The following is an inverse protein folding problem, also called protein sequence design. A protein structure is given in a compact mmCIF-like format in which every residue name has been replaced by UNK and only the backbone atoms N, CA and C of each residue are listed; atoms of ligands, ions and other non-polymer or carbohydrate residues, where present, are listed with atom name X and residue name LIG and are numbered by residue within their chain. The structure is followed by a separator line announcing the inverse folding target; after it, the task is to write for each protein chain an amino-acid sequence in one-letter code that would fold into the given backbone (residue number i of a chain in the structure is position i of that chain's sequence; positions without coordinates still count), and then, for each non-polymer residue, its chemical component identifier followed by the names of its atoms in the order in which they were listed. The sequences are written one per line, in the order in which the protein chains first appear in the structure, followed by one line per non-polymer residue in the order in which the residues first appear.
data_IF_911429209328
#
_entry.id   IF_911429209328
#
_cell.length_a   1.000
_cell.length_b   1.000
_cell.length_c   1.000
_cell.angle_alpha   90.00
_cell.angle_beta   90.00
_cell.angle_gamma   90.00
#
_symmetry.space_group_name_H-M   'P 1'
#
loop_
_entity.id
_entity.type
_entity.pdbx_description
1 polymer ?
#
# COMPACT_ATOMS: atom_id res chain seq x y z
N UNK A 1 1.63 10.27 4.01
CA UNK A 1 1.15 11.69 4.23
C UNK A 1 1.00 12.60 3.17
N UNK A 2 2.40 12.58 2.89
CA UNK A 2 2.63 13.46 1.72
C UNK A 2 2.12 13.23 0.42
N UNK A 3 1.68 12.62 -0.25
CA UNK A 3 0.69 11.85 -0.77
C UNK A 3 -0.64 12.57 -1.04
N UNK A 4 -0.94 12.00 0.19
CA UNK A 4 -2.69 12.51 0.55
C UNK A 4 -2.23 14.37 0.77
N UNK A 5 -1.69 14.93 1.54
CA UNK A 5 -1.19 16.50 1.02
C UNK A 5 -1.03 16.82 -0.20
N UNK A 6 -0.16 16.38 -0.77
CA UNK A 6 -0.23 16.42 -2.08
C UNK A 6 -1.25 16.69 -2.80
N UNK A 7 -2.61 16.07 -3.16
CA UNK A 7 -3.62 15.49 -3.54
C UNK A 7 -4.87 17.00 -2.99
N UNK A 8 -4.15 17.50 -1.48
CA UNK A 8 -5.34 18.13 -1.01
C UNK A 8 -4.60 19.69 -1.58
N UNK A 9 -3.11 19.53 -1.32
CA UNK A 9 -2.57 20.95 -2.51
C UNK A 9 -3.20 21.28 -3.65
N UNK A 10 -3.60 19.90 -4.30
CA UNK A 10 -4.23 20.35 -5.64
C UNK A 10 -5.04 20.68 -5.81
N UNK A 11 -6.45 20.22 -4.82
CA UNK A 11 -7.60 20.89 -4.86
C UNK A 11 -7.84 22.12 -4.10
N UNK A 12 -6.74 22.48 -3.27
CA UNK A 12 -6.63 24.03 -2.78
C UNK A 12 -5.56 24.87 -3.34
N UNK A 13 -4.88 25.47 -4.41
CA UNK A 13 -4.25 25.89 -5.06
C UNK A 13 -3.65 27.35 -4.03
N UNK A 14 -2.35 27.52 -3.98
CA UNK A 14 -2.14 28.64 -3.03
C UNK A 14 -1.81 28.17 -1.59
N UNK A 15 -2.01 27.11 -1.40
CA UNK A 15 -1.60 26.56 0.11
C UNK A 15 -0.58 25.90 0.27
N UNK A 16 0.26 25.34 1.45
CA UNK A 16 1.28 24.73 1.17
C UNK A 16 1.13 22.94 1.22
N UNK A 17 2.26 22.27 0.66
CA UNK A 17 1.85 20.93 0.83
C UNK A 17 2.22 20.33 1.87
N UNK A 18 3.59 20.97 3.03
CA UNK A 18 3.82 20.87 4.11
C UNK A 18 2.90 20.81 5.05
N UNK A 19 1.75 21.86 5.23
CA UNK A 19 0.49 21.78 5.92
C UNK A 19 -0.42 20.75 4.92
N UNK A 20 -0.62 20.32 4.56
CA UNK A 20 -1.85 19.30 3.98
C UNK A 20 -0.78 18.11 4.34
N UNK A 21 0.28 17.74 3.91
CA UNK A 21 1.14 16.44 4.75
C UNK A 21 0.93 16.33 6.29
N UNK A 22 0.84 17.19 6.84
CA UNK A 22 0.76 17.91 8.21
C UNK A 22 -0.15 17.13 9.09
N UNK A 23 -1.60 17.92 8.00
CA UNK A 23 -3.15 18.14 8.63
C UNK A 23 -3.55 16.20 8.13
N UNK A 24 -2.90 15.60 7.11
CA UNK A 24 -3.65 14.75 7.16
C UNK A 24 -2.55 13.63 7.96
N UNK A 25 -1.29 13.80 8.17
CA UNK A 25 -0.96 12.28 9.48
C UNK A 25 -1.41 12.73 10.51
N UNK A 26 -2.02 14.12 10.91
CA UNK A 26 -2.96 14.54 12.29
C UNK A 26 -4.29 13.69 12.15
N UNK A 27 -5.22 14.10 11.12
CA UNK A 27 -5.70 13.49 10.56
C UNK A 27 -5.89 11.21 10.87
N UNK A 28 -4.99 11.16 10.48
CA UNK A 28 -4.48 9.97 10.82
C UNK A 28 -4.42 9.17 12.01
N UNK A 29 -3.35 10.13 12.14
CA UNK A 29 -3.44 9.79 14.02
C UNK A 29 -4.38 9.97 14.67
N UNK A 30 -5.36 11.11 14.81
CA UNK A 30 -6.74 11.40 15.43
C UNK A 30 -7.58 10.05 15.14
N UNK A 31 -8.05 9.62 13.94
CA UNK A 31 -8.73 8.64 13.72
C UNK A 31 -7.87 7.24 14.48
N UNK A 32 -7.18 7.26 14.39
CA UNK A 32 -6.28 5.36 14.64
C UNK A 32 -6.21 5.89 16.48
N UNK A 33 -6.03 7.01 16.73
CA UNK A 33 -5.94 7.54 18.35
C UNK A 33 -7.11 7.07 18.82
N UNK A 34 -8.37 6.71 18.35
CA UNK A 34 -9.92 6.86 18.92
C UNK A 34 -10.06 5.23 19.37
N UNK A 35 -8.92 4.04 18.76
CA UNK A 35 -8.44 2.81 19.29
C UNK A 35 -10.26 1.80 18.57
N UNK A 36 -10.84 2.44 18.07
CA UNK A 36 -11.97 1.95 17.11
C UNK A 36 -11.85 1.47 16.41
N UNK A 37 -11.55 0.17 15.97
CA UNK A 37 -11.66 -0.96 14.92
C UNK A 37 -13.11 -0.57 13.80
N UNK A 38 -13.59 -0.51 14.31
CA UNK A 38 -14.86 -0.74 13.47
C UNK A 38 -15.09 1.19 12.90
N UNK A 39 -14.54 1.95 12.92
CA UNK A 39 -14.46 3.31 12.59
C UNK A 39 -12.93 3.54 11.50
N UNK A 40 -12.22 3.22 11.75
CA UNK A 40 -11.20 2.59 10.95
C UNK A 40 -11.39 1.90 9.43
N UNK A 41 -12.31 0.26 10.11
CA UNK A 41 -12.70 -0.29 8.85
C UNK A 41 -13.93 0.25 8.49
N UNK A 42 -14.92 0.70 8.41
CA UNK A 42 -15.76 1.48 7.75
C UNK A 42 -14.88 2.65 6.83
N UNK A 43 -14.12 3.68 7.39
CA UNK A 43 -13.37 4.81 6.58
C UNK A 43 -12.52 4.18 5.66
N UNK A 44 -11.63 3.06 5.99
CA UNK A 44 -11.18 2.35 5.50
C UNK A 44 -11.65 1.71 4.07
N UNK A 45 -12.79 1.18 4.16
CA UNK A 45 -13.56 0.41 3.09
C UNK A 45 -13.97 2.00 2.27
N UNK A 46 -14.83 2.93 2.66
CA UNK A 46 -15.50 3.97 1.79
C UNK A 46 -14.05 4.45 1.20
N UNK A 47 -13.42 4.89 1.84
CA UNK A 47 -12.42 5.39 0.76
C UNK A 47 -11.48 4.79 0.02
N UNK A 48 -11.36 3.27 0.32
CA UNK A 48 -11.44 1.76 -0.73
C UNK A 48 -12.17 2.00 -1.92
N UNK A 49 -13.78 2.37 -1.55
CA UNK A 49 -14.68 2.19 -2.78
C UNK A 49 -14.83 3.82 -3.00
N UNK A 50 -14.21 4.49 -2.89
CA UNK A 50 -14.14 5.84 -3.58
C UNK A 50 -12.88 5.68 -4.63
N UNK A 51 -12.14 5.49 -3.84
CA UNK A 51 -10.63 5.42 -4.75
C UNK A 51 -10.51 4.45 -6.44
N UNK A 52 -11.79 3.01 -5.58
CA UNK A 52 -11.94 2.30 -7.33
C UNK A 52 -12.57 2.99 -8.06
N UNK A 53 -13.73 3.29 -7.63
CA UNK A 53 -14.86 3.88 -8.50
C UNK A 53 -14.54 5.15 -9.33
N UNK A 54 -13.61 5.72 -8.90
CA UNK A 54 -13.08 7.32 -9.27
C UNK A 54 -11.99 6.55 -10.53
N UNK A 55 -11.18 5.97 -10.28
CA UNK A 55 -9.71 5.54 -10.60
C UNK A 55 -10.14 4.64 -11.70
N UNK A 56 -11.06 3.44 -11.54
CA UNK A 56 -11.61 2.40 -12.76
C UNK A 56 -12.07 3.22 -13.57
N UNK A 57 -13.40 4.14 -12.91
CA UNK A 57 -14.25 4.75 -13.50
C UNK A 57 -13.67 6.03 -14.72
N UNK A 58 -12.44 6.39 -14.16
CA UNK A 58 -11.71 7.34 -15.35
C UNK A 58 -11.00 6.39 -15.97
N UNK A 59 -10.44 5.48 -15.39
CA UNK A 59 -10.08 4.41 -16.90
C UNK A 59 -10.58 3.93 -18.12
N UNK A 60 -11.80 3.66 -17.45
CA UNK A 60 -13.07 3.29 -18.44
C UNK A 60 -13.76 4.51 -19.76
N UNK A 61 -13.14 5.68 -18.86
CA UNK A 61 -13.76 6.29 -19.97
C UNK A 61 -12.98 7.11 -20.69
N UNK A 62 -11.66 6.84 -20.24
CA UNK A 62 -10.18 6.95 -21.23
C UNK A 62 -9.88 6.42 -21.79
N UNK A 63 -9.97 5.02 -21.74
CA UNK A 63 -9.68 3.55 -22.05
C UNK A 63 -8.96 3.62 -23.13
N UNK A 64 -7.92 3.24 -23.98
CA UNK A 64 -7.07 3.26 -24.99
C UNK A 64 -7.26 2.24 -25.44
N UNK A 65 -7.23 1.92 -27.11
CA UNK A 65 -7.84 1.03 -27.54
C UNK A 65 -8.00 -0.32 -27.06
N UNK A 66 -8.94 -0.61 -26.65
CA UNK A 66 -9.18 -2.27 -26.01
C UNK A 66 -8.58 -3.13 -26.68
N UNK A 67 -8.37 -3.43 -28.13
CA UNK A 67 -7.28 -4.34 -29.04
C UNK A 67 -6.00 -4.27 -28.04
N UNK A 68 -4.98 -3.21 -28.01
CA UNK A 68 -3.79 -2.50 -27.28
C UNK A 68 -3.64 -3.26 -26.05
N UNK A 69 -4.85 -3.26 -25.29
CA UNK A 69 -5.00 -4.29 -24.21
C UNK A 69 -4.64 -5.01 -23.72
N UNK A 70 -5.49 -5.94 -24.43
CA UNK A 70 -5.24 -7.43 -24.90
C UNK A 70 -3.97 -7.74 -25.02
N UNK A 71 -3.31 -7.05 -26.18
CA UNK A 71 -1.72 -7.23 -26.59
C UNK A 71 -0.96 -7.40 -26.13
N UNK A 72 -0.81 -6.48 -24.58
CA UNK A 72 -0.41 -6.17 -23.46
C UNK A 72 -0.49 -7.24 -22.37
N UNK A 73 -1.70 -8.19 -22.35
CA UNK A 73 -1.32 -9.28 -21.73
C UNK A 73 -0.59 -10.71 -22.20
N UNK A 74 0.03 -10.36 -23.69
CA UNK A 74 0.88 -11.66 -23.76
C UNK A 74 2.26 -11.35 -22.62
N UNK A 75 2.68 -12.42 -22.38
CA UNK A 75 3.68 -12.04 -21.23
C UNK A 75 5.43 -11.90 -21.52
N UNK A 76 5.33 -10.02 -21.97
CA UNK A 76 6.63 -10.09 -22.35
C UNK A 76 7.56 -9.12 -21.67
N UNK A 77 8.49 -9.46 -21.13
CA UNK A 77 9.73 -8.26 -20.46
C UNK A 77 10.66 -7.73 -21.55
N UNK A 78 10.61 -6.58 -21.96
CA UNK A 78 11.32 -5.70 -22.75
C UNK A 78 12.60 -5.66 -21.96
N UNK A 79 13.94 -5.60 -22.79
CA UNK A 79 15.43 -5.61 -22.02
C UNK A 79 15.39 -4.39 -21.20
N UNK A 80 16.19 -4.52 -19.86
CA UNK A 80 16.34 -3.58 -19.00
C UNK A 80 15.34 -3.54 -18.26
N UNK A 81 13.74 -4.05 -18.39
CA UNK A 81 12.37 -3.22 -17.61
C UNK A 81 12.39 -4.62 -16.39
N UNK A 82 12.90 -5.25 -16.48
CA UNK A 82 12.98 -6.49 -15.06
C UNK A 82 12.66 -6.09 -14.03
N UNK A 83 13.75 -5.05 -13.26
CA UNK A 83 13.62 -4.60 -12.36
C UNK A 83 11.99 -3.21 -12.40
N UNK A 84 12.05 -3.02 -13.24
CA UNK A 84 10.47 -2.35 -12.74
C UNK A 84 9.36 -2.99 -12.91
N UNK A 85 9.25 -4.40 -13.10
CA UNK A 85 8.26 -4.95 -13.83
C UNK A 85 8.23 -5.80 -11.97
N UNK A 86 9.22 -6.03 -11.22
CA UNK A 86 9.48 -6.08 -9.98
C UNK A 86 9.07 -5.38 -9.45
N UNK A 87 9.77 -4.07 -9.49
CA UNK A 87 9.24 -2.83 -8.08
C UNK A 87 8.01 -2.86 -8.59
N UNK A 88 7.18 -2.75 -9.74
CA UNK A 88 5.51 -2.73 -9.58
C UNK A 88 4.70 -3.69 -8.67
N UNK A 89 5.79 -5.28 -8.99
CA UNK A 89 4.91 -6.52 -8.34
C UNK A 89 4.84 -6.30 -6.38
N UNK A 90 6.31 -5.65 -6.01
CA UNK A 90 6.50 -5.11 -4.97
C UNK A 90 5.60 -4.27 -4.24
N UNK A 91 5.75 -3.15 -4.91
CA UNK A 91 4.54 -1.82 -4.40
C UNK A 91 3.81 -2.17 -4.43
N UNK A 92 2.69 -2.98 -5.14
CA UNK A 92 1.53 -3.29 -5.34
C UNK A 92 0.74 -4.24 -3.92
N UNK A 93 1.84 -5.56 -4.22
CA UNK A 93 1.39 -6.84 -3.26
C UNK A 93 2.13 -7.19 -2.09
N UNK A 94 3.23 -6.65 -1.99
CA UNK A 94 4.11 -6.39 -1.04
C UNK A 94 4.73 -5.80 -0.21
N UNK A 95 3.49 -5.24 0.72
CA UNK A 95 3.66 -4.30 1.92
C UNK A 95 3.89 -4.52 3.05
N UNK A 96 4.16 -4.07 4.07
CA UNK A 96 4.61 -4.66 5.28
C UNK A 96 2.86 -4.80 6.34
N UNK A 97 1.74 -4.06 5.38
CA UNK A 97 0.97 -3.85 6.19
C UNK A 97 -0.15 -5.53 5.76
N UNK A 98 0.45 -6.19 4.93
CA UNK A 98 0.34 -7.79 4.68
C UNK A 98 0.59 -8.71 6.30
N UNK A 99 1.11 -7.99 6.95
CA UNK A 99 1.61 -8.89 7.97
C UNK A 99 0.67 -8.41 9.01
N UNK A 100 -0.18 -7.15 8.76
CA UNK A 100 -0.99 -6.35 9.86
C UNK A 100 -2.87 -7.28 9.60
N UNK A 101 -2.62 -8.04 8.36
CA UNK A 101 -3.76 -8.68 8.65
C UNK A 101 -4.19 -9.30 9.41
N UNK A 102 -3.73 -10.50 10.19
CA UNK A 102 -3.63 -11.20 11.23
C UNK A 102 -3.80 -10.72 12.34
N UNK A 103 -3.67 -9.40 12.60
CA UNK A 103 -4.10 -8.24 13.34
C UNK A 103 -5.80 -8.11 13.25
N UNK A 104 -6.07 -7.41 12.18
CA UNK A 104 -7.19 -7.51 11.83
C UNK A 104 -7.98 -8.51 11.93
N UNK A 105 -8.04 -9.62 11.53
CA UNK A 105 -8.94 -11.02 11.67
C UNK A 105 -9.09 -10.61 13.13
N UNK A 106 -7.47 -11.06 14.06
CA UNK A 106 -8.29 -10.67 15.41
C UNK A 106 -9.32 -9.65 16.17
N UNK A 107 -9.14 -8.72 15.63
CA UNK A 107 -10.11 -7.39 15.78
C UNK A 107 -11.68 -7.78 15.46
N UNK A 108 -11.57 -8.82 14.57
CA UNK A 108 -12.96 -9.17 13.98
C UNK A 108 -13.19 -10.32 14.64
N UNK A 109 -12.44 -10.85 15.67
CA UNK A 109 -12.58 -12.22 16.15
C UNK A 109 -12.62 -13.90 14.80
N UNK A 110 -12.30 -13.40 14.07
CA UNK A 110 -11.86 -14.25 13.04
C UNK A 110 -10.59 -15.01 12.43
N UNK A 111 -10.27 -15.69 13.77
CA UNK A 111 -8.96 -16.73 14.67
C UNK A 111 -9.37 -17.62 14.36
N UNK A 112 -10.52 -18.46 14.49
CA UNK A 112 -10.60 -19.78 14.49
C UNK A 112 -10.45 -20.21 13.04
N UNK A 113 -10.81 -22.16 12.92
CA UNK A 113 -10.90 -22.69 11.67
C UNK A 113 -12.24 -22.64 10.97
N UNK A 114 -13.19 -22.29 12.01
CA UNK A 114 -14.38 -21.96 11.49
C UNK A 114 -14.17 -20.98 10.38
N UNK A 115 -13.48 -19.80 9.89
CA UNK A 115 -13.61 -18.62 9.22
C UNK A 115 -13.02 -18.78 8.37
N UNK A 116 -11.89 -20.12 8.03
CA UNK A 116 -11.37 -19.86 7.00
C UNK A 116 -11.74 -19.96 5.43
N UNK A 117 -12.93 -20.71 5.45
CA UNK A 117 -13.97 -20.11 4.11
C UNK A 117 -14.10 -18.51 3.95
N UNK A 118 -14.41 -17.91 5.02
CA UNK A 118 -14.70 -16.55 4.57
C UNK A 118 -13.26 -15.83 4.79
N UNK A 119 -12.27 -16.07 5.31
CA UNK A 119 -10.93 -15.56 5.30
C UNK A 119 -10.55 -15.51 3.34
N UNK A 120 -10.77 -16.82 3.22
CA UNK A 120 -10.50 -17.13 1.80
C UNK A 120 -11.52 -16.04 0.78
N UNK A 121 -12.00 -16.05 0.76
CA UNK A 121 -13.09 -15.62 0.09
C UNK A 121 -13.10 -13.72 -0.02
N UNK A 122 -12.48 -13.32 1.81
CA UNK A 122 -12.25 -11.95 1.70
C UNK A 122 -11.27 -11.65 1.31
N UNK A 123 -10.00 -12.63 1.47
CA UNK A 123 -8.59 -12.61 0.38
C UNK A 123 -9.21 -12.37 -1.18
N UNK A 124 -9.57 -13.24 -1.93
CA UNK A 124 -9.53 -13.56 -3.04
C UNK A 124 -10.55 -12.12 -3.61
N UNK A 125 -11.41 -12.17 -3.07
CA UNK A 125 -11.65 -10.57 -3.58
C UNK A 125 -11.12 -9.50 -3.68
N UNK A 126 -10.31 -9.20 -2.09
CA UNK A 126 -9.60 -8.50 -2.12
C UNK A 126 -8.65 -8.33 -2.78
N UNK A 127 -7.42 -9.24 -3.61
CA UNK A 127 -7.17 -8.77 -4.63
C UNK A 127 -7.47 -9.05 -6.06
N UNK A 128 -8.79 -9.51 -6.46
CA UNK A 128 -9.39 -9.11 -7.36
C UNK A 128 -9.35 -7.78 -7.68
N UNK A 129 -10.05 -7.59 -6.66
CA UNK A 129 -10.12 -5.82 -6.74
C UNK A 129 -9.17 -5.04 -6.85
N UNK A 130 -7.63 -5.36 -6.40
CA UNK A 130 -6.66 -4.61 -6.59
C UNK A 130 -6.43 -4.94 -8.14
N UNK A 131 -6.50 -6.23 -8.09
CA UNK A 131 -5.95 -6.25 -9.57
C UNK A 131 -6.62 -5.78 -10.98
N UNK A 132 -7.62 -5.44 -10.95
CA UNK A 132 -8.25 -4.68 -11.14
C UNK A 132 -8.52 -3.28 -11.40
N UNK A 133 -7.98 -2.70 -10.47
CA UNK A 133 -7.29 -1.39 -10.17
C UNK A 133 -5.69 -0.92 -10.38
N UNK A 134 -5.34 -2.01 -10.46
CA UNK A 134 -3.57 -1.69 -11.35
C UNK A 134 -3.52 -1.73 -12.02
N UNK A 135 -4.29 -2.48 -13.25
CA UNK A 135 -4.85 -2.58 -14.31
C UNK A 135 -5.54 -1.58 -14.81
N UNK A 136 -6.49 -0.83 -14.21
CA UNK A 136 -6.90 0.50 -14.41
C UNK A 136 -5.98 1.86 -14.39
N UNK A 137 -5.00 1.55 -13.00
CA UNK A 137 -3.96 2.61 -13.10
C UNK A 137 -2.75 2.59 -14.15
N UNK A 138 -3.03 1.57 -14.15
CA UNK A 138 -1.57 1.29 -15.88
C UNK A 138 -1.82 1.78 -16.85
N UNK A 139 -3.14 1.46 -17.41
CA UNK A 139 -4.06 1.94 -18.42
C UNK A 139 -4.20 3.83 -18.33
N UNK A 140 -4.52 3.95 -17.16
CA UNK A 140 -4.48 5.72 -17.11
C UNK A 140 -3.42 6.07 -17.41
N UNK A 141 -2.02 5.41 -16.40
CA UNK A 141 -0.80 6.19 -16.88
C UNK A 141 -0.03 6.19 -18.05
N UNK A 142 -0.36 5.34 -19.05
CA UNK A 142 -0.01 4.72 -20.21
C UNK A 142 -0.63 5.48 -21.10
N UNK A 143 -1.91 6.02 -20.99
CA UNK A 143 -2.77 7.10 -21.98
C UNK A 143 -2.32 7.78 -21.47
N UNK A 144 -1.95 8.53 -20.21
CA UNK A 144 -1.53 10.22 -20.12
C UNK A 144 0.02 10.31 -20.73
N UNK A 145 0.81 9.60 -20.35
CA UNK A 145 2.02 9.51 -20.70
C UNK A 145 2.41 9.70 -22.26
N UNK A 146 1.08 8.61 -22.88
CA UNK A 146 1.36 8.59 -24.07
C UNK A 146 0.72 9.87 -24.88
N UNK A 147 -0.65 10.63 -24.67
CA UNK A 147 -1.07 11.38 -24.65
C UNK A 147 -0.68 13.06 -24.75
N UNK A 148 0.11 13.29 -23.11
CA UNK A 148 0.81 14.20 -23.25
C UNK A 148 2.18 14.36 -23.77
N UNK A 149 2.60 13.45 -24.64
CA UNK A 149 4.24 13.93 -24.98
C UNK A 149 4.96 14.17 -23.71
N UNK A 150 4.79 14.36 -22.48
CA UNK A 150 5.04 15.19 -21.41
C UNK A 150 6.02 14.27 -20.81
N UNK A 151 7.30 14.49 -21.11
CA UNK A 151 8.45 13.60 -19.99
C UNK A 151 8.20 13.91 -18.48
N UNK A 152 7.43 13.35 -17.86
CA UNK A 152 7.20 13.47 -16.58
C UNK A 152 8.52 13.92 -15.78
N UNK A 153 8.28 15.61 -15.74
CA UNK A 153 9.35 16.18 -15.51
C UNK A 153 10.09 15.41 -13.74
N UNK A 154 11.32 15.30 -13.55
CA UNK A 154 11.85 14.92 -12.69
C UNK A 154 11.59 15.31 -11.21
N UNK A 155 10.48 16.37 -11.28
CA UNK A 155 9.99 17.23 -9.73
C UNK A 155 8.94 16.14 -9.24
N UNK A 156 8.67 16.51 -8.12
CA UNK A 156 7.76 15.42 -7.07
C UNK A 156 6.47 16.55 -7.74
N UNK A 157 5.66 16.24 -8.65
CA UNK A 157 4.31 17.09 -9.18
C UNK A 157 3.92 15.95 -10.14
N UNK A 158 4.20 14.76 -10.67
CA UNK A 158 3.49 13.88 -11.46
C UNK A 158 1.85 13.63 -11.27
N UNK A 159 1.77 14.06 -10.00
CA UNK A 159 0.33 14.18 -9.71
C UNK A 159 -0.93 15.08 -10.27
N UNK A 160 0.00 16.36 -10.18
CA UNK A 160 -0.44 17.97 -10.82
C UNK A 160 -0.75 17.51 -12.48
N UNK A 161 0.56 17.19 -12.96
CA UNK A 161 0.73 16.76 -14.36
C UNK A 161 -0.38 15.95 -14.73
N UNK A 162 -0.67 15.20 -14.06
CA UNK A 162 -2.19 14.16 -14.76
C UNK A 162 -3.16 14.98 -14.42
N UNK A 163 -3.60 15.66 -13.58
CA UNK A 163 -4.69 16.09 -13.57
C UNK A 163 -4.59 17.04 -14.05
N UNK A 164 -4.08 18.11 -14.65
CA UNK A 164 -3.61 19.07 -15.84
C UNK A 164 -4.05 18.38 -17.27
N UNK A 165 -3.43 17.32 -17.58
CA UNK A 165 -3.62 16.47 -18.61
C UNK A 165 -5.28 16.04 -18.77
N UNK A 166 -6.14 15.62 -17.59
CA UNK A 166 -7.23 15.07 -17.49
C UNK A 166 -7.81 16.31 -17.68
N UNK A 167 -7.72 17.42 -16.85
CA UNK A 167 -8.48 18.39 -17.12
C UNK A 167 -8.92 19.41 -18.65
N UNK A 168 -7.81 19.41 -19.21
CA UNK A 168 -7.50 19.66 -20.54
C UNK A 168 -8.48 18.88 -21.05
N UNK A 169 -8.48 17.67 -21.27
CA UNK A 169 -8.92 16.81 -22.32
C UNK A 169 -10.71 15.95 -22.14
N UNK A 170 -10.73 15.96 -21.02
CA UNK A 170 -12.22 15.44 -20.18
C UNK A 170 -12.62 16.47 -18.89
N UNK A 171 -12.31 17.73 -19.05
CA UNK A 171 -12.82 18.74 -17.84
C UNK A 171 -12.51 18.69 -16.89
N UNK A 172 -12.74 20.16 -15.91
CA UNK A 172 -12.71 20.10 -14.46
C UNK A 172 -12.95 19.01 -13.60
N UNK A 173 -14.09 18.81 -14.02
CA UNK A 173 -14.93 17.89 -13.26
C UNK A 173 -13.88 16.19 -12.98
N UNK A 174 -13.65 15.98 -14.02
CA UNK A 174 -13.07 14.68 -14.00
C UNK A 174 -11.37 14.61 -13.74
N UNK A 175 -10.95 15.76 -13.75
CA UNK A 175 -9.81 16.15 -12.90
C UNK A 175 -9.48 16.11 -11.95
N UNK A 176 -10.74 16.56 -10.69
CA UNK A 176 -11.43 16.76 -9.16
C UNK A 176 -11.86 15.85 -9.44
N UNK A 177 -12.01 14.55 -10.02
CA UNK A 177 -12.45 13.10 -9.46
C UNK A 177 -11.19 12.12 -8.96
N UNK A 178 -10.30 12.78 -10.19
CA UNK A 178 -9.13 12.15 -10.61
C UNK A 178 -8.40 12.11 -8.66
N UNK A 179 -8.27 13.52 -8.59
CA UNK A 179 -7.60 14.09 -7.66
C UNK A 179 -7.89 13.41 -5.81
N UNK A 180 -9.64 13.47 -6.03
CA UNK A 180 -10.33 12.57 -5.14
C UNK A 180 -9.76 11.10 -4.85
N UNK A 181 -9.57 10.75 -5.92
CA UNK A 181 -9.73 9.09 -5.80
C UNK A 181 -8.18 9.10 -5.36
N UNK A 182 -7.22 9.71 -5.69
CA UNK A 182 -5.76 9.76 -5.70
C UNK A 182 -5.81 10.17 -4.12
N UNK A 183 -6.37 11.03 -3.64
CA UNK A 183 -6.58 11.10 -1.77
C UNK A 183 -7.32 10.62 -1.50
N UNK A 184 -8.38 9.81 -1.61
CA UNK A 184 -8.74 8.50 -0.97
C UNK A 184 -8.04 7.30 -1.27
N UNK A 185 -6.89 6.93 -1.98
CA UNK A 185 -5.62 5.86 -2.21
C UNK A 185 -4.70 6.06 -0.86
N UNK A 186 -4.00 7.77 -0.90
CA UNK A 186 -2.98 7.65 -0.15
C UNK A 186 -3.62 8.10 1.37
N UNK A 187 -4.57 8.61 1.63
CA UNK A 187 -4.81 8.79 2.78
C UNK A 187 -5.13 7.52 3.33
N UNK A 188 -6.29 6.19 2.41
CA UNK A 188 -6.47 4.79 3.40
C UNK A 188 -5.01 4.00 3.36
N UNK A 189 -4.32 4.33 2.74
CA UNK A 189 -2.71 3.87 2.89
C UNK A 189 -2.06 4.15 4.19
N UNK A 190 -1.92 5.71 4.67
CA UNK A 190 -1.52 6.06 5.43
C UNK A 190 -2.27 5.45 6.81
N UNK A 191 -3.62 5.64 6.88
CA UNK A 191 -5.06 5.12 8.16
C UNK A 191 -4.13 3.56 8.25
N UNK A 192 -4.03 2.75 7.03
CA UNK A 192 -3.99 1.10 7.40
C UNK A 192 -2.34 1.07 8.14
N UNK A 193 -1.32 1.46 7.67
CA UNK A 193 -0.09 1.74 8.40
C UNK A 193 -0.42 1.89 10.21
N UNK A 194 -0.86 3.23 10.04
CA UNK A 194 -0.76 3.91 11.38
C UNK A 194 -1.87 3.30 12.08
N UNK A 195 -3.24 1.86 11.74
CA UNK A 195 -3.22 0.63 12.75
C UNK A 195 -2.83 -0.07 12.73
N UNK A 196 -2.10 -0.70 11.41
CA UNK A 196 -1.79 -2.30 11.52
C UNK A 196 -0.43 -2.58 12.23
N UNK A 197 0.76 -1.38 11.99
CA UNK A 197 2.32 -1.23 12.33
C UNK A 197 2.41 -0.61 13.55
N UNK A 198 1.34 0.15 14.34
CA UNK A 198 1.06 0.54 15.38
C UNK A 198 0.93 -1.32 16.42
N UNK A 199 -0.29 -2.14 16.21
CA UNK A 199 -0.79 -3.04 16.48
C UNK A 199 0.60 -4.50 16.57
N UNK A 200 1.13 -4.77 15.55
CA UNK A 200 2.16 -5.75 15.35
C UNK A 200 3.16 -5.02 16.11
N UNK A 201 3.66 -3.67 16.09
CA UNK A 201 4.51 -3.35 17.26
C UNK A 201 4.09 -3.21 19.19
N UNK A 202 2.74 -2.94 19.12
CA UNK A 202 2.93 -3.47 20.56
C UNK A 202 2.58 -4.94 20.50
N UNK A 203 1.75 -6.25 19.89
CA UNK A 203 2.03 -7.15 20.16
C UNK A 203 4.05 -7.62 20.17
N UNK A 204 4.35 -7.13 19.22
CA UNK A 204 6.36 -7.51 19.47
C UNK A 204 6.43 -6.88 21.11
N UNK A 205 6.41 -5.74 21.56
CA UNK A 205 6.61 -5.36 22.84
C UNK A 205 5.50 -6.51 24.08
N UNK A 206 5.02 -6.92 23.68
CA UNK A 206 3.61 -7.53 24.28
C UNK A 206 4.63 -9.37 24.59
N UNK A 207 5.55 -9.58 23.74
CA UNK A 207 5.86 -10.87 23.35
C UNK A 207 7.15 -10.54 23.79
N UNK A 208 8.34 -9.29 23.97
CA UNK A 208 9.41 -9.17 24.95
C UNK A 208 9.49 -9.27 26.07
N UNK A 209 7.99 -8.66 26.73
CA UNK A 209 7.60 -8.36 27.87
C UNK A 209 6.96 -9.70 29.13
N UNK A 210 6.55 -10.48 28.25
CA UNK A 210 6.08 -11.85 28.41
C UNK A 210 4.96 -11.63 28.82
N UNK A 211 3.89 -10.49 27.98
CA UNK A 211 2.56 -10.03 28.53
C UNK A 211 1.54 -10.65 27.77
N UNK A 212 0.37 -11.71 28.65
CA UNK A 212 -0.74 -12.16 28.30
C UNK A 212 -1.08 -12.13 27.38
N UNK A 213 -1.46 -12.92 25.92
CA UNK A 213 -2.33 -12.38 25.05
C UNK A 213 -3.44 -12.00 25.65
N UNK A 214 -4.04 -10.67 24.40
CA UNK A 214 -5.33 -10.26 24.65
C UNK A 214 -5.50 -9.46 26.18
N UNK A 215 -3.59 -8.75 27.05
CA UNK A 215 -4.32 -7.55 27.64
C UNK A 215 -4.46 -6.48 26.55
N UNK A 216 -4.69 -5.85 27.26
CA UNK A 216 -5.45 -4.27 26.84
C UNK A 216 -4.65 -3.43 26.68
N UNK A 217 -2.84 -3.14 27.53
CA UNK A 217 -2.05 -2.46 26.89
C UNK A 217 -1.40 -2.87 25.24
N UNK A 218 -1.74 -4.17 25.17
CA UNK A 218 -1.52 -4.96 23.86
C UNK A 218 -2.31 -4.59 22.37
N UNK A 219 -3.18 -4.59 22.91
CA UNK A 219 -4.48 -4.32 22.10
C UNK A 219 -4.80 -2.61 21.18
N UNK A 220 -5.74 -2.68 20.63
CA UNK A 220 -5.96 -1.34 19.62
C UNK A 220 -6.41 -0.68 21.22
N UNK A 221 -5.78 1.00 20.21
CA UNK A 221 -5.81 1.44 22.06
C UNK A 221 -5.05 1.28 23.09
N UNK A 222 -4.53 0.45 23.36
CA UNK A 222 -3.59 -0.05 24.38
C UNK A 222 -2.29 0.98 24.56
N UNK A 223 -1.66 1.49 25.71
CA UNK A 223 -0.49 1.71 25.95
C UNK A 223 0.43 1.64 25.01
N UNK A 224 0.83 0.68 24.24
CA UNK A 224 2.44 0.21 23.47
C UNK A 224 1.92 0.43 22.11
N UNK A 225 0.32 0.37 21.83
CA UNK A 225 -0.26 0.60 20.67
C UNK A 225 0.16 2.06 20.29
N UNK A 226 -0.53 2.77 21.01
CA UNK A 226 -0.51 4.63 21.39
C UNK A 226 1.36 5.18 21.31
N UNK A 227 2.08 4.38 21.88
CA UNK A 227 3.10 4.31 22.30
C UNK A 227 3.93 4.68 20.76
N UNK A 228 3.66 3.59 19.99
CA UNK A 228 3.98 3.64 18.82
C UNK A 228 3.42 4.22 17.76
N UNK A 229 2.13 4.65 17.65
CA UNK A 229 1.23 5.75 17.57
C UNK A 229 1.99 7.34 17.24
N UNK A 230 1.71 7.53 18.34
CA UNK A 230 2.68 8.61 18.66
C UNK A 230 3.89 9.20 17.73
N UNK A 231 5.34 7.73 18.28
CA UNK A 231 6.21 7.81 17.55
C UNK A 231 6.23 7.55 16.15
N UNK A 232 5.32 7.39 15.59
CA UNK A 232 5.17 6.98 13.98
C UNK A 232 4.39 7.89 13.57
N UNK A 233 4.02 9.15 13.85
CA UNK A 233 3.03 9.99 13.83
C UNK A 233 4.33 12.03 13.75
N UNK A 234 4.55 12.25 14.75
CA UNK A 234 5.59 13.21 14.91
C UNK A 234 6.68 13.63 14.73
N UNK A 235 7.85 12.14 14.91
CA UNK A 235 9.26 12.65 14.60
C UNK A 235 9.28 12.39 12.84
N UNK A 236 8.47 11.42 12.30
CA UNK A 236 8.47 11.76 11.01
C UNK A 236 8.26 13.16 10.23
N UNK A 237 7.06 13.81 10.80
CA UNK A 237 6.66 15.59 10.54
C UNK A 237 7.99 16.07 10.66
N UNK A 238 8.74 15.98 11.30
CA UNK A 238 10.22 16.95 11.56
C UNK A 238 10.92 16.80 9.75
N UNK A 239 10.96 15.60 10.00
CA UNK A 239 11.45 15.38 8.07
C UNK A 239 11.06 15.92 7.23
N UNK A 240 9.72 16.42 6.94
CA UNK A 240 9.03 17.58 6.21
C UNK A 240 9.25 18.49 5.98
N UNK A 241 10.03 19.14 7.53
CA UNK A 241 10.57 20.15 7.60
C UNK A 241 12.19 20.52 7.34
N UNK A 242 12.63 18.84 7.02
CA UNK A 242 14.07 18.97 6.11
C UNK A 242 14.28 19.75 4.66
N UNK A 243 12.96 19.39 4.25
CA UNK A 243 12.73 19.60 2.44
C UNK A 243 13.45 18.72 1.80
N UNK A 244 14.42 17.32 1.98
CA UNK A 244 14.43 16.42 1.82
C UNK A 244 15.59 15.42 2.14
N UNK A 245 15.09 14.37 2.69
CA UNK A 245 16.19 12.96 3.07
C UNK A 245 15.74 12.23 1.90
N UNK A 246 16.32 12.24 1.07
CA UNK A 246 17.02 11.84 0.13
C UNK A 246 17.34 10.09 0.92
N UNK A 247 18.23 10.04 1.73
CA UNK A 247 18.75 8.99 2.58
C UNK A 247 17.62 7.66 3.21
N UNK A 248 16.62 9.14 3.30
CA UNK A 248 15.40 7.96 4.32
C UNK A 248 14.25 7.61 3.27
N UNK A 249 13.98 8.13 1.78
CA UNK A 249 13.71 7.69 1.17
C UNK A 249 14.31 5.83 0.43
N UNK A 250 15.98 6.14 0.25
CA UNK A 250 16.45 5.09 -0.01
C UNK A 250 16.37 4.15 0.43
N UNK A 251 16.71 4.49 2.58
CA UNK A 251 16.37 3.72 3.55
C UNK A 251 15.50 2.90 3.59
N UNK A 252 14.30 3.59 3.21
CA UNK A 252 12.34 3.49 3.17
C UNK A 252 12.42 2.81 2.15
N UNK A 253 13.23 2.58 0.91
CA UNK A 253 13.51 1.58 -0.22
C UNK A 253 13.58 0.17 0.03
N UNK A 254 14.98 0.40 0.53
CA UNK A 254 16.17 -0.52 0.56
C UNK A 254 15.48 -1.62 1.69
N UNK A 255 14.75 -1.10 2.73
CA UNK A 255 14.14 -1.69 3.59
C UNK A 255 13.24 -3.01 3.33
N UNK A 256 11.72 -1.87 2.26
CA UNK A 256 10.82 -2.14 1.70
C UNK A 256 11.39 -3.61 0.77
N UNK A 257 12.27 -3.61 -0.14
CA UNK A 257 13.05 -4.46 -0.83
C UNK A 257 13.19 -5.85 0.13
N UNK A 258 13.82 -5.46 1.07
CA UNK A 258 14.27 -6.86 2.09
C UNK A 258 12.88 -7.21 3.00
N UNK A 259 12.00 -6.90 2.80
CA UNK A 259 10.95 -6.86 3.58
C UNK A 259 9.99 -8.35 3.02
N UNK A 260 9.87 -8.62 1.44
CA UNK A 260 9.58 -8.96 1.03
C UNK A 260 9.97 -11.01 0.22
N UNK A 261 11.44 -10.70 0.48
CA UNK A 261 12.12 -12.21 0.52
C UNK A 261 12.06 -12.70 1.87
N UNK A 262 12.17 -11.91 3.37
CA UNK A 262 11.80 -11.95 4.64
C UNK A 262 10.33 -12.65 4.42
N UNK A 263 9.26 -11.88 4.60
CA UNK A 263 8.22 -12.39 4.58
C UNK A 263 8.29 -14.10 4.10
N UNK A 264 8.15 -14.01 2.44
CA UNK A 264 7.96 -15.11 1.89
C UNK A 264 8.98 -16.28 1.75
N UNK A 265 9.81 -16.29 2.41
CA UNK A 265 10.85 -17.42 2.98
C UNK A 265 10.43 -17.81 4.34
N UNK A 266 9.87 -16.36 5.19
CA UNK A 266 9.40 -17.13 6.53
C UNK A 266 7.80 -17.92 6.44
N UNK A 267 7.35 -17.35 5.65
CA UNK A 267 6.04 -17.92 5.42
C UNK A 267 5.83 -19.47 4.72
N UNK A 268 7.24 -19.70 3.79
CA UNK A 268 7.22 -20.74 3.19
C UNK A 268 7.96 -21.94 4.34
N UNK A 269 8.67 -21.64 4.96
CA UNK A 269 8.69 -22.19 6.49
C UNK A 269 7.85 -22.38 7.19
N UNK A 270 6.90 -21.74 7.57
CA UNK A 270 5.85 -21.46 8.97
C UNK A 270 4.99 -22.54 8.72
N UNK A 271 4.48 -22.31 7.15
CA UNK A 271 2.98 -23.03 6.50
C UNK A 271 3.56 -24.46 6.29
N UNK A 272 4.99 -24.96 6.42
CA UNK A 272 5.15 -26.35 5.95
C UNK A 272 5.45 -26.75 7.39
N UNK A 273 5.73 -26.20 8.48
CA UNK A 273 5.78 -26.79 9.74
C UNK A 273 4.60 -27.71 10.50
N UNK A 274 4.89 -28.51 11.76
CA UNK A 274 4.36 -28.93 12.19
C UNK A 274 3.24 -27.79 13.03
N UNK A 275 3.46 -26.60 13.55
CA UNK A 275 2.92 -25.74 13.98
C UNK A 275 1.68 -25.49 12.97
N UNK A 276 1.63 -25.97 11.91
CA UNK A 276 0.24 -25.67 10.74
C UNK A 276 -0.46 -26.72 10.67
N UNK A 277 -1.77 -26.81 10.71
CA UNK A 277 -2.78 -28.13 10.75
C UNK A 277 -2.62 -28.80 9.69
N UNK A 278 -2.00 -30.21 9.21
CA UNK A 278 -1.83 -31.02 7.76
C UNK A 278 -3.19 -30.30 6.88
N UNK A 279 -3.99 -30.38 6.68
CA UNK A 279 -5.00 -29.51 6.08
C UNK A 279 -4.92 -28.09 5.46
N UNK A 280 -4.14 -27.90 6.60
CA UNK A 280 -3.94 -25.92 5.65
C UNK A 280 -2.44 -25.98 5.28
N UNK A 281 -1.70 -26.67 4.89
CA UNK A 281 0.07 -27.03 4.58
C UNK A 281 -0.38 -26.16 3.45
N UNK A 282 0.74 -25.36 3.17
CA UNK A 282 1.10 -25.38 1.20
C UNK A 282 1.47 -26.82 0.89
N UNK A 283 0.62 -26.81 -0.43
CA UNK A 283 0.97 -28.22 -1.21
C UNK A 283 2.26 -27.53 -2.72
N UNK A 284 2.66 -28.80 -3.32
CA UNK A 284 3.66 -28.20 -3.85
C UNK A 284 3.50 -27.05 -5.31
N UNK A 285 2.93 -26.86 -5.48
CA UNK A 285 2.52 -25.49 -6.33
C UNK A 285 2.33 -24.52 -5.53
N UNK A 286 1.84 -24.08 -4.40
CA UNK A 286 2.16 -22.92 -3.53
C UNK A 286 3.79 -23.15 -3.45
N UNK A 287 4.20 -23.41 -2.90
CA UNK A 287 5.47 -23.44 -2.26
C UNK A 287 6.59 -23.43 -3.74
N UNK A 288 6.47 -23.75 -4.99
CA UNK A 288 6.92 -23.58 -6.08
C UNK A 288 6.90 -22.05 -6.02
N UNK A 289 6.04 -21.44 -6.58
CA UNK A 289 5.70 -20.24 -6.45
C UNK A 289 5.94 -19.32 -5.72
N UNK A 290 5.93 -19.53 -4.16
CA UNK A 290 6.55 -18.69 -3.25
C UNK A 290 7.91 -19.00 -3.63
N UNK A 291 8.81 -19.93 -3.74
CA UNK A 291 10.33 -20.20 -3.88
C UNK A 291 10.64 -19.18 -5.16
N UNK A 292 9.57 -19.03 -5.99
CA UNK A 292 10.22 -18.17 -7.07
C UNK A 292 10.02 -16.59 -7.06
N UNK A 293 8.81 -16.51 -6.59
CA UNK A 293 8.69 -14.77 -6.14
C UNK A 293 9.58 -14.45 -5.11
N UNK A 294 10.26 -15.16 -4.02
CA UNK A 294 10.81 -14.99 -2.96
C UNK A 294 12.71 -14.66 -3.63
N UNK A 295 13.03 -16.02 -4.73
CA UNK A 295 14.15 -15.45 -5.45
C UNK A 295 14.25 -14.77 -6.11
N UNK A 296 12.95 -14.27 -6.69
CA UNK A 296 13.22 -13.18 -7.49
C UNK A 296 12.66 -11.42 -6.94
N UNK A 297 12.65 -11.70 -5.63
CA UNK A 297 12.26 -10.26 -5.21
C UNK A 297 14.06 -10.10 -4.35
N UNK A 298 14.57 -11.84 -3.82
CA UNK A 298 15.96 -11.86 -3.45
C UNK A 298 16.88 -10.66 -4.47
N UNK A 299 17.02 -11.53 -6.06
CA UNK A 299 17.34 -10.77 -6.80
C UNK A 299 16.78 -9.24 -7.23
N UNK A 300 16.22 -8.82 -7.03
CA UNK A 300 15.65 -7.43 -7.45
C UNK A 300 16.16 -6.69 -5.80
N UNK A 301 16.59 -7.39 -4.83
CA UNK A 301 16.98 -6.84 -3.52
C UNK A 301 18.39 -6.41 -3.61
N UNK A 302 19.25 -7.75 -4.25
CA UNK A 302 20.46 -7.56 -4.59
C UNK A 302 21.39 -6.54 -5.79
N UNK A 303 20.43 -6.58 -6.75
CA UNK A 303 20.06 -5.93 -8.02
C UNK A 303 20.44 -4.11 -7.56
N UNK A 304 19.12 -3.68 -6.74
CA UNK A 304 19.54 -2.79 -6.08
C UNK A 304 20.35 -1.90 -5.23
N UNK A 305 20.73 -2.52 -3.93
CA UNK A 305 22.11 -2.91 -3.38
C UNK A 305 23.05 -2.48 -4.30
N UNK A 306 23.26 -3.42 -5.72
CA UNK A 306 24.88 -3.07 -6.07
C UNK A 306 24.48 -2.02 -6.71
N UNK A 307 23.33 -1.07 -7.14
CA UNK A 307 23.52 0.11 -7.86
C UNK A 307 23.83 1.37 -6.59
N UNK A 308 23.45 0.87 -5.36
CA UNK A 308 23.71 2.24 -3.89
C UNK A 308 25.16 2.09 -3.95
N UNK A 309 25.74 0.86 -4.02
CA UNK A 309 27.24 0.51 -3.51
C UNK A 309 28.34 1.16 -4.50
#
# INVERSE_FOLDING_TARGET
MSGAGLALSALFPGTSLEMWAIIAGISCFTLTWLGRYQLFEKLSAILVGIMFVTVVGIAAITAPNLPEVIGGLVPQIPDGSFVYVLSIAGGVGGTITLAAYGYWLREKEWYTPKWMQVMRMDNAVAYAVTGIFVLATLALGAELLYSANVAVSDNDQGLVDMADVLEDRYGTFMSKLFIVGFFSAAFSSCLGVWNGVSLMFADYIGHLKKIPQGDPRTSTGGKYYRAYLIWLTFPPMLLLLLGKPTGLIIAYGVLGALFMPFLGLTLLVLLNTKHTPKQWRNGWIVNTLMAVISVAFVYLCVSQLGEIL
#
